data_IF_983421027061
#
_entry.id   IF_983421027061
#
_cell.length_a   1.000
_cell.length_b   1.000
_cell.length_c   1.000
_cell.angle_alpha   90.00
_cell.angle_beta   90.00
_cell.angle_gamma   90.00
#
_symmetry.space_group_name_H-M   'P 1'
#
loop_
_entity.id
_entity.type
_entity.pdbx_description
1 polymer ?
#
# COMPACT_ATOMS: atom_id res chain seq x y z
N UNK A 1 -21.82 -95.34 -34.26
CA UNK A 1 -20.48 -96.40 -35.06
C UNK A 1 -19.56 -96.00 -34.15
N UNK A 2 -18.99 -96.54 -33.18
CA UNK A 2 -17.73 -97.12 -32.88
C UNK A 2 -16.53 -95.77 -32.43
N UNK A 3 -15.47 -95.60 -31.76
CA UNK A 3 -15.19 -96.52 -30.84
C UNK A 3 -14.43 -95.33 -29.99
N UNK A 4 -14.32 -95.53 -28.60
CA UNK A 4 -12.90 -95.37 -27.42
C UNK A 4 -12.02 -95.82 -27.80
N UNK A 5 -10.89 -95.43 -27.58
CA UNK A 5 -10.14 -96.21 -26.00
C UNK A 5 -9.38 -95.34 -25.29
N UNK A 6 -9.42 -95.09 -23.99
CA UNK A 6 -8.62 -95.48 -23.08
C UNK A 6 -7.22 -94.81 -23.35
N UNK A 7 -6.55 -94.26 -22.39
CA UNK A 7 -5.16 -94.36 -21.27
C UNK A 7 -4.79 -93.45 -20.96
N UNK A 8 -3.98 -92.82 -20.08
CA UNK A 8 -3.48 -93.33 -18.74
C UNK A 8 -2.59 -92.27 -18.00
N UNK A 9 -2.72 -91.82 -16.83
CA UNK A 9 -2.28 -91.01 -15.71
C UNK A 9 -1.19 -91.04 -16.02
N UNK A 10 -0.30 -89.67 -15.80
CA UNK A 10 0.71 -89.64 -15.35
C UNK A 10 0.67 -88.62 -13.84
N UNK A 11 0.86 -89.16 -12.63
CA UNK A 11 0.54 -87.79 -11.64
C UNK A 11 2.01 -87.28 -11.63
N UNK A 12 2.75 -85.94 -11.17
CA UNK A 12 3.86 -85.54 -10.92
C UNK A 12 3.19 -84.81 -9.92
N UNK A 13 3.77 -85.30 -8.77
CA UNK A 13 4.00 -84.00 -7.51
C UNK A 13 4.42 -83.04 -7.54
N UNK A 14 4.27 -81.64 -7.27
CA UNK A 14 4.47 -80.31 -7.29
C UNK A 14 5.19 -80.76 -5.94
N UNK A 15 6.21 -80.45 -5.99
CA UNK A 15 6.71 -79.64 -4.21
C UNK A 15 6.20 -78.08 -4.30
N UNK A 16 5.90 -78.07 -3.32
CA UNK A 16 5.42 -76.33 -2.93
C UNK A 16 6.79 -75.97 -2.02
N UNK A 17 7.30 -74.82 -2.72
CA UNK A 17 8.64 -74.30 -2.31
C UNK A 17 7.77 -73.01 -1.73
N UNK A 18 8.16 -73.09 -0.24
CA UNK A 18 7.72 -71.67 0.28
C UNK A 18 9.31 -71.01 0.33
N UNK A 19 9.33 -69.84 -0.31
CA UNK A 19 10.25 -68.69 0.00
C UNK A 19 9.64 -67.91 1.12
N UNK A 20 10.01 -67.86 1.89
CA UNK A 20 10.11 -66.68 2.89
C UNK A 20 10.84 -65.49 2.64
N UNK A 21 9.77 -64.74 2.39
CA UNK A 21 10.54 -63.18 2.29
C UNK A 21 10.70 -62.37 3.67
N UNK A 22 11.97 -62.52 3.47
CA UNK A 22 12.35 -61.46 4.69
C UNK A 22 12.14 -60.16 4.52
N UNK A 23 11.05 -59.38 5.02
CA UNK A 23 11.04 -57.88 5.02
C UNK A 23 12.21 -57.65 5.71
N UNK A 24 13.32 -56.93 4.91
CA UNK A 24 14.15 -56.24 6.17
C UNK A 24 13.54 -55.32 6.82
N UNK A 25 13.47 -54.39 7.88
CA UNK A 25 12.69 -53.23 8.48
C UNK A 25 13.44 -52.04 7.49
N UNK A 26 12.46 -51.25 6.72
CA UNK A 26 12.85 -50.14 5.82
C UNK A 26 13.77 -49.17 6.87
N UNK A 27 14.79 -48.58 6.60
CA UNK A 27 15.82 -47.76 7.00
C UNK A 27 14.64 -46.14 7.44
N UNK A 28 14.42 -45.64 8.91
CA UNK A 28 13.47 -44.33 8.68
C UNK A 28 13.74 -43.25 7.57
N UNK A 29 13.28 -42.88 6.82
CA UNK A 29 13.06 -41.83 6.04
C UNK A 29 13.51 -40.69 6.17
N UNK A 30 14.95 -40.47 6.85
CA UNK A 30 15.29 -38.62 7.75
C UNK A 30 14.11 -37.76 7.14
N UNK A 31 13.08 -37.02 7.56
CA UNK A 31 12.53 -36.31 7.50
C UNK A 31 13.65 -35.01 7.10
N UNK A 32 13.75 -34.21 5.48
CA UNK A 32 14.57 -33.61 5.43
C UNK A 32 14.38 -32.42 5.65
N UNK A 33 15.09 -31.88 7.09
CA UNK A 33 14.79 -29.96 7.78
C UNK A 33 14.58 -29.41 6.87
N UNK A 34 13.60 -29.03 6.52
CA UNK A 34 12.83 -27.74 5.91
C UNK A 34 13.73 -26.53 6.63
N UNK A 35 14.65 -26.27 5.77
CA UNK A 35 15.11 -25.13 6.38
C UNK A 35 14.00 -23.79 6.26
N UNK A 36 14.14 -23.29 7.21
CA UNK A 36 13.17 -22.00 7.65
C UNK A 36 13.17 -21.11 6.45
N UNK A 37 12.01 -21.08 5.59
CA UNK A 37 12.01 -20.12 4.73
C UNK A 37 11.74 -18.80 5.01
N UNK A 38 13.01 -17.81 4.93
CA UNK A 38 13.49 -16.57 5.01
C UNK A 38 12.19 -15.68 4.58
N UNK A 39 11.55 -14.91 5.70
CA UNK A 39 10.38 -14.14 5.65
C UNK A 39 11.58 -13.06 4.84
N UNK A 40 10.49 -12.61 3.44
CA UNK A 40 10.92 -11.05 2.84
C UNK A 40 11.43 -10.40 3.98
N UNK A 41 12.14 -9.10 3.95
CA UNK A 41 12.72 -8.00 4.49
C UNK A 41 11.52 -6.91 3.40
N UNK A 42 10.66 -6.35 4.35
CA UNK A 42 10.20 -5.09 3.52
C UNK A 42 10.42 -3.85 4.44
N UNK A 43 10.41 -3.12 4.06
CA UNK A 43 10.72 -1.50 4.50
C UNK A 43 9.18 -0.99 3.81
N UNK A 44 9.30 0.06 4.66
CA UNK A 44 8.02 0.94 4.38
C UNK A 44 8.14 2.79 4.48
N UNK A 45 8.17 3.08 3.28
CA UNK A 45 8.95 4.67 3.54
C UNK A 45 7.54 5.21 3.34
N UNK A 46 7.19 6.43 3.69
CA UNK A 46 6.29 7.38 3.09
C UNK A 46 5.62 8.41 4.44
N UNK A 47 4.97 9.00 3.76
CA UNK A 47 3.96 9.93 4.29
C UNK A 47 2.54 9.50 5.66
N UNK A 48 1.76 10.71 6.30
CA UNK A 48 1.12 10.18 7.03
C UNK A 48 -0.26 9.56 6.34
N UNK A 49 -0.40 9.30 4.88
CA UNK A 49 -1.46 8.08 4.22
C UNK A 49 -0.97 6.83 4.61
N UNK A 50 0.40 6.75 4.74
CA UNK A 50 1.06 5.41 5.02
C UNK A 50 0.96 5.28 6.48
N UNK A 51 1.36 6.44 7.51
CA UNK A 51 1.56 6.02 8.85
C UNK A 51 0.29 5.96 10.04
N UNK A 52 -0.71 5.97 9.29
CA UNK A 52 -2.27 6.36 9.92
C UNK A 52 -2.29 7.25 11.03
N UNK A 53 -2.23 8.42 10.89
CA UNK A 53 -2.40 8.92 12.30
C UNK A 53 -3.32 9.07 13.11
N UNK A 54 -3.35 9.10 13.93
CA UNK A 54 -4.42 8.76 15.02
C UNK A 54 -5.24 8.14 15.04
N UNK A 55 -4.91 6.69 14.49
CA UNK A 55 -5.41 5.90 14.70
C UNK A 55 -5.34 4.87 15.99
N UNK A 56 -5.73 4.46 16.95
CA UNK A 56 -4.95 3.32 17.99
C UNK A 56 -4.30 2.33 17.52
N UNK A 57 -3.37 1.63 18.03
CA UNK A 57 -2.05 2.45 18.85
C UNK A 57 -0.94 2.76 17.78
N UNK A 58 -0.79 3.90 18.58
CA UNK A 58 0.37 5.06 18.14
C UNK A 58 1.74 3.94 18.52
N UNK A 59 2.34 3.64 17.68
CA UNK A 59 4.12 2.87 18.32
C UNK A 59 4.81 4.13 17.19
N UNK A 60 4.79 4.74 16.88
CA UNK A 60 5.89 6.47 17.24
C UNK A 60 5.14 7.15 17.46
N UNK A 61 5.13 7.86 18.31
CA UNK A 61 3.97 9.32 18.89
C UNK A 61 4.78 10.53 17.88
N UNK A 62 6.01 10.33 17.39
CA UNK A 62 6.76 11.60 16.88
C UNK A 62 6.41 11.57 15.55
N UNK A 63 6.30 10.60 14.42
CA UNK A 63 5.63 10.21 13.99
C UNK A 63 4.16 10.26 13.38
N UNK A 64 3.11 9.92 14.19
CA UNK A 64 1.76 9.70 14.76
C UNK A 64 1.25 8.08 13.55
N UNK A 65 2.35 7.22 13.82
CA UNK A 65 2.12 5.90 13.43
C UNK A 65 1.47 4.88 14.22
N UNK A 66 0.57 4.13 13.21
CA UNK A 66 -0.04 3.34 13.99
C UNK A 66 0.26 2.04 13.53
N UNK A 67 -0.20 0.58 14.51
CA UNK A 67 0.74 -0.80 14.29
C UNK A 67 -0.67 -0.99 13.64
N UNK A 68 -2.12 -0.16 13.23
CA UNK A 68 -3.18 -0.70 11.87
C UNK A 68 -2.82 0.50 10.81
N UNK A 69 -1.78 0.93 10.84
CA UNK A 69 -1.30 1.47 9.27
C UNK A 69 -1.32 0.42 8.01
N UNK A 70 -1.23 0.54 6.50
CA UNK A 70 -1.70 -0.48 5.76
C UNK A 70 -0.49 -1.10 5.82
N UNK A 71 1.03 -0.46 6.03
CA UNK A 71 2.17 -1.19 5.77
C UNK A 71 2.36 -2.58 6.49
N UNK A 72 1.59 -2.04 8.22
CA UNK A 72 1.72 -3.35 8.81
C UNK A 72 0.89 -4.66 8.47
N UNK A 73 -0.63 -4.11 7.80
CA UNK A 73 -1.47 -4.98 6.99
C UNK A 73 -1.10 -5.44 5.81
N UNK A 74 -0.20 -5.02 5.05
CA UNK A 74 0.30 -5.65 3.81
C UNK A 74 1.19 -6.31 4.41
N UNK A 75 2.44 -5.62 5.21
CA UNK A 75 3.64 -6.87 5.85
C UNK A 75 3.00 -8.43 6.36
N UNK A 76 1.73 -8.66 7.18
CA UNK A 76 1.07 -9.58 7.64
C UNK A 76 0.66 -10.31 6.31
N UNK A 77 -0.40 -10.03 5.30
CA UNK A 77 -0.31 -10.49 4.20
C UNK A 77 0.58 -11.70 3.06
N UNK A 78 1.67 -10.37 3.19
CA UNK A 78 2.99 -10.87 2.55
C UNK A 78 3.63 -12.04 3.54
N UNK A 79 3.07 -12.27 4.24
CA UNK A 79 4.46 -13.13 5.60
C UNK A 79 5.84 -12.79 5.55
N UNK A 80 5.50 -11.26 5.32
CA UNK A 80 7.27 -10.17 5.32
C UNK A 80 7.56 -9.67 6.90
N UNK A 81 8.87 -9.54 6.96
CA UNK A 81 9.07 -9.14 8.07
C UNK A 81 9.10 -7.17 7.88
N UNK A 82 8.55 -6.23 8.58
CA UNK A 82 8.25 -4.99 8.46
C UNK A 82 9.14 -4.12 9.13
N UNK A 83 9.62 -3.33 8.79
CA UNK A 83 10.47 -2.28 8.99
C UNK A 83 9.73 -0.91 8.66
N UNK A 84 8.72 -0.23 9.34
CA UNK A 84 8.00 0.35 9.10
C UNK A 84 8.94 2.15 9.52
N UNK A 85 9.32 3.22 8.43
CA UNK A 85 9.86 4.57 8.72
C UNK A 85 8.77 5.23 8.09
N UNK A 86 7.94 5.28 8.18
CA UNK A 86 6.69 6.07 7.50
C UNK A 86 6.15 7.04 8.62
N UNK A 87 6.05 8.61 8.14
CA UNK A 87 5.94 9.51 9.74
C UNK A 87 4.99 10.37 8.96
N UNK A 88 4.20 11.20 9.52
CA UNK A 88 2.78 12.28 9.46
C UNK A 88 3.69 13.14 8.88
N UNK A 89 3.49 13.63 7.91
CA UNK A 89 4.37 14.91 7.26
C UNK A 89 4.97 15.11 6.70
N UNK A 90 5.85 13.72 6.02
CA UNK A 90 7.33 13.47 5.65
C UNK A 90 6.85 13.91 4.04
N UNK A 91 8.06 14.47 3.37
CA UNK A 91 8.00 14.54 2.03
C UNK A 91 9.45 14.34 1.48
N UNK A 92 9.56 14.61 0.52
CA UNK A 92 10.81 13.89 -0.53
C UNK A 92 12.17 13.93 -0.12
N UNK A 93 12.23 15.54 0.61
CA UNK A 93 13.46 16.02 0.99
C UNK A 93 13.28 15.45 2.49
N UNK A 94 12.43 14.61 3.38
CA UNK A 94 12.73 13.95 4.92
C UNK A 94 13.11 12.15 4.35
N UNK A 95 13.04 12.01 3.19
CA UNK A 95 13.32 10.58 2.83
C UNK A 95 15.18 10.82 2.92
N UNK A 96 16.16 11.64 2.41
CA UNK A 96 17.41 12.27 2.25
C UNK A 96 17.76 12.49 3.85
N UNK A 97 16.56 13.33 4.29
CA UNK A 97 17.06 14.80 5.62
C UNK A 97 16.48 14.40 6.88
N UNK A 98 16.72 14.73 8.05
CA UNK A 98 16.40 14.46 9.41
C UNK A 98 14.05 14.78 9.59
N UNK A 99 13.45 13.93 9.84
CA UNK A 99 11.90 15.19 10.14
C UNK A 99 12.28 15.27 11.33
N UNK A 100 11.58 16.36 11.71
CA UNK A 100 11.57 17.21 13.40
C UNK A 100 12.78 17.11 13.94
N UNK A 101 14.12 17.10 13.41
CA UNK A 101 15.15 17.06 14.15
C UNK A 101 15.67 16.01 14.69
N UNK A 102 14.34 14.69 15.26
CA UNK A 102 14.69 13.80 16.51
C UNK A 102 14.24 12.84 15.37
N UNK A 103 13.82 12.66 13.64
CA UNK A 103 13.39 11.39 12.96
C UNK A 103 14.40 11.67 12.04
N UNK A 104 15.22 10.15 12.24
CA UNK A 104 16.16 9.88 11.07
C UNK A 104 15.89 10.16 9.30
N UNK A 105 16.24 9.71 8.33
CA UNK A 105 16.44 9.95 7.11
C UNK A 105 15.41 8.91 7.32
N UNK A 106 14.23 8.43 6.09
CA UNK A 106 13.57 7.32 6.00
C UNK A 106 14.65 5.98 5.26
N UNK A 107 15.58 7.09 3.63
CA UNK A 107 16.30 5.83 3.59
C UNK A 107 17.34 5.09 4.06
N UNK A 108 17.65 5.11 5.26
CA UNK A 108 18.44 5.03 5.90
C UNK A 108 18.34 3.79 6.53
N UNK A 109 16.86 3.13 6.84
CA UNK A 109 16.50 1.61 6.80
C UNK A 109 16.53 0.83 5.98
N UNK A 110 17.12 1.04 4.66
CA UNK A 110 16.84 0.62 3.23
C UNK A 110 18.47 -0.32 3.50
N UNK A 111 18.27 -1.52 3.27
CA UNK A 111 19.61 -2.40 3.26
C UNK A 111 20.11 -2.83 2.17
N UNK A 112 21.39 -3.74 1.40
CA UNK A 112 21.37 -4.56 0.83
C UNK A 112 20.54 -5.86 0.72
N UNK A 113 20.02 -6.08 1.96
CA UNK A 113 19.41 -7.75 1.76
C UNK A 113 17.44 -7.10 1.83
N UNK A 114 17.34 -6.15 1.90
CA UNK A 114 16.14 -5.62 1.51
C UNK A 114 15.28 -6.29 0.39
N UNK A 115 14.42 -6.32 0.71
CA UNK A 115 13.50 -7.51 -0.78
C UNK A 115 12.28 -6.81 -0.94
N UNK A 116 11.77 -6.22 -0.53
CA UNK A 116 10.39 -4.84 -1.02
C UNK A 116 10.45 -3.89 -0.01
N UNK A 117 10.09 -2.89 -1.35
CA UNK A 117 10.24 -1.28 -0.49
C UNK A 117 9.20 -1.12 -0.98
N UNK A 118 8.18 -0.38 -0.50
CA UNK A 118 7.25 0.31 -0.48
C UNK A 118 7.24 2.21 -0.25
N UNK A 119 6.94 3.26 -1.33
CA UNK A 119 7.06 4.25 -1.48
C UNK A 119 5.46 5.39 -1.28
N UNK A 120 5.33 5.85 -0.44
CA UNK A 120 3.96 6.74 -0.03
C UNK A 120 3.82 8.12 0.08
N UNK A 121 4.91 8.60 -0.59
CA UNK A 121 4.91 10.40 -0.64
C UNK A 121 5.03 11.08 -1.74
N UNK A 122 4.55 12.61 -1.50
CA UNK A 122 4.55 13.50 -2.30
C UNK A 122 3.50 14.66 -2.21
N UNK A 123 2.05 14.39 -1.22
CA UNK A 123 1.49 14.87 -1.02
C UNK A 123 1.37 16.44 -0.25
N UNK A 124 2.85 16.05 0.94
CA UNK A 124 3.50 16.96 1.84
C UNK A 124 4.57 18.14 0.94
N UNK A 125 5.41 17.90 -0.27
CA UNK A 125 5.69 18.41 -1.46
C UNK A 125 4.83 19.68 -1.81
N UNK A 126 3.67 19.09 -2.31
CA UNK A 126 2.80 19.95 -2.70
C UNK A 126 2.20 20.66 -1.88
N UNK A 127 1.87 20.57 -0.90
CA UNK A 127 1.50 21.42 0.50
C UNK A 127 0.18 20.66 0.66
N UNK A 128 -0.40 19.66 0.08
CA UNK A 128 -2.12 19.44 0.30
C UNK A 128 -2.40 19.56 1.81
N UNK A 129 -1.28 19.34 2.43
CA UNK A 129 -1.70 19.23 3.93
C UNK A 129 -2.63 20.64 4.87
N UNK A 130 -1.97 21.65 4.02
CA UNK A 130 -2.26 23.25 4.06
C UNK A 130 -3.32 23.78 3.52
N UNK A 131 -3.22 22.57 1.63
CA UNK A 131 -4.64 23.26 0.94
C UNK A 131 -6.06 22.81 1.54
N UNK A 132 -6.05 22.08 2.04
CA UNK A 132 -7.32 21.26 2.25
C UNK A 132 -7.83 22.29 3.10
N UNK A 133 -7.64 22.57 4.54
CA UNK A 133 -8.07 23.15 5.55
C UNK A 133 -8.37 24.65 5.29
N UNK A 134 -7.31 25.51 4.17
CA UNK A 134 -7.54 26.53 3.62
C UNK A 134 -8.96 26.50 2.74
N UNK A 135 -9.27 25.73 2.52
CA UNK A 135 -10.41 25.19 1.62
C UNK A 135 -11.77 24.86 2.40
N UNK A 136 -12.08 24.91 3.67
CA UNK A 136 -12.83 24.89 4.44
C UNK A 136 -13.54 26.15 4.53
N UNK A 137 -14.84 25.91 4.16
CA UNK A 137 -16.01 27.32 4.34
C UNK A 137 -17.11 26.89 4.99
N UNK A 138 -17.85 27.39 5.75
CA UNK A 138 -18.48 27.29 6.88
C UNK A 138 -19.52 27.86 6.47
N UNK A 139 -19.67 28.59 5.27
CA UNK A 139 -21.12 29.63 4.68
C UNK A 139 -21.18 29.22 3.37
N UNK A 140 -22.55 29.37 2.83
CA UNK A 140 -22.91 28.94 1.35
C UNK A 140 -22.57 29.59 0.55
N UNK A 141 -22.09 29.25 -0.63
CA UNK A 141 -21.36 29.87 -1.79
C UNK A 141 -22.49 31.35 -2.24
N UNK A 142 -23.37 31.21 -2.38
CA UNK A 142 -24.80 32.34 -2.26
C UNK A 142 -24.47 33.54 -1.25
N UNK A 143 -23.92 33.51 -0.12
CA UNK A 143 -23.35 33.79 0.77
C UNK A 143 -22.76 35.31 0.00
N UNK A 144 -21.88 35.03 -0.95
CA UNK A 144 -21.25 36.53 -1.69
C UNK A 144 -19.91 36.33 -1.33
N UNK A 145 -19.83 35.83 0.74
CA UNK A 145 -18.62 35.95 1.04
C UNK A 145 -17.31 35.06 0.77
N UNK A 146 -15.99 36.01 0.58
CA UNK A 146 -14.67 34.69 0.58
C UNK A 146 -14.66 34.20 -0.98
N UNK A 147 -13.40 33.87 -1.07
CA UNK A 147 -12.79 33.68 -2.76
C UNK A 147 -13.18 31.84 -2.40
N UNK A 148 -12.92 31.41 -3.48
CA UNK A 148 -13.00 29.88 -4.18
C UNK A 148 -11.76 29.60 -3.71
N UNK A 149 -11.12 28.10 -3.78
CA UNK A 149 -10.23 28.06 -2.98
C UNK A 149 -9.48 27.59 -4.18
N UNK A 150 -9.86 27.22 -4.93
CA UNK A 150 -9.69 26.88 -6.94
C UNK A 150 -8.86 28.87 -7.30
N UNK A 151 -9.88 29.88 -6.87
CA UNK A 151 -9.61 31.12 -7.52
C UNK A 151 -8.45 31.86 -6.68
N UNK A 152 -8.05 30.82 -5.64
CA UNK A 152 -6.40 31.84 -4.53
C UNK A 152 -5.31 30.90 -4.85
N UNK A 153 -5.63 29.13 -5.34
CA UNK A 153 -4.49 29.06 -6.40
C UNK A 153 -4.08 28.79 -7.51
N UNK A 154 -5.33 29.25 -8.62
CA UNK A 154 -4.98 29.94 -10.10
C UNK A 154 -4.61 31.16 -10.27
N UNK A 155 -4.65 32.05 -8.84
CA UNK A 155 -4.70 33.78 -8.86
C UNK A 155 -3.07 34.15 -10.07
N UNK A 156 -3.30 34.72 -10.74
CA UNK A 156 -2.58 35.48 -11.80
C UNK A 156 -2.14 34.62 -13.13
N UNK A 157 -3.49 33.23 -13.25
CA UNK A 157 -3.21 32.84 -14.58
C UNK A 157 -2.51 31.38 -14.37
N UNK A 158 -1.98 30.49 -12.84
CA UNK A 158 -0.64 29.86 -12.81
C UNK A 158 -1.42 28.99 -12.04
N UNK A 159 -1.78 27.59 -11.91
CA UNK A 159 -1.95 26.98 -10.95
C UNK A 159 -1.11 26.33 -9.98
N UNK A 160 -0.87 26.96 -8.86
CA UNK A 160 0.46 26.78 -8.01
C UNK A 160 0.44 25.23 -7.51
N UNK A 161 -0.78 24.97 -7.51
CA UNK A 161 -0.39 22.81 -6.41
C UNK A 161 -0.22 22.32 -8.14
N UNK A 162 -0.47 22.33 -9.44
CA UNK A 162 -0.12 21.65 -10.93
C UNK A 162 1.56 22.36 -10.72
N UNK A 163 1.62 23.15 -10.43
CA UNK A 163 3.49 23.62 -10.38
C UNK A 163 4.38 22.88 -9.54
N UNK A 164 3.68 22.50 -8.38
CA UNK A 164 4.54 21.75 -7.22
C UNK A 164 4.06 20.94 -7.79
N UNK A 165 3.33 20.18 -8.46
CA UNK A 165 3.41 18.18 -8.83
C UNK A 165 4.66 18.65 -10.05
N UNK A 166 4.73 18.90 -10.76
CA UNK A 166 6.03 19.27 -11.92
C UNK A 166 7.24 19.38 -10.45
N UNK A 167 6.68 19.97 -10.03
CA UNK A 167 8.37 20.21 -9.11
C UNK A 167 8.85 19.12 -8.51
N UNK A 168 7.89 18.17 -8.30
CA UNK A 168 7.96 17.00 -7.41
C UNK A 168 8.16 15.92 -8.02
N UNK A 169 8.00 15.65 -9.52
CA UNK A 169 8.43 14.90 -10.51
C UNK A 169 9.90 14.02 -10.17
N UNK A 170 10.72 15.08 -10.12
CA UNK A 170 12.46 15.31 -10.06
C UNK A 170 12.84 14.45 -9.12
N UNK A 171 11.95 14.85 -7.93
CA UNK A 171 12.16 14.87 -6.96
C UNK A 171 11.75 13.22 -6.04
N UNK A 172 11.28 12.71 -6.67
CA UNK A 172 10.61 11.18 -6.30
C UNK A 172 11.61 10.31 -7.49
N UNK A 173 11.80 10.78 -8.82
CA UNK A 173 12.98 10.25 -9.45
C UNK A 173 13.61 9.83 -8.85
N UNK A 174 14.54 11.15 -8.13
CA UNK A 174 15.56 10.93 -6.87
C UNK A 174 15.62 9.87 -6.14
N UNK A 175 14.68 9.85 -5.70
CA UNK A 175 14.81 9.20 -4.39
C UNK A 175 14.00 7.80 -4.46
N UNK A 176 13.65 7.05 -6.03
CA UNK A 176 13.27 5.84 -6.53
C UNK A 176 14.80 5.51 -6.86
N UNK A 177 15.62 6.32 -7.68
CA UNK A 177 17.17 6.52 -7.91
C UNK A 177 17.71 5.80 -6.63
N UNK A 178 17.92 6.79 -5.83
CA UNK A 178 18.40 6.24 -4.40
C UNK A 178 18.14 4.86 -3.24
N UNK A 179 16.52 4.33 -3.60
CA UNK A 179 16.11 3.18 -3.18
C UNK A 179 16.93 2.13 -3.74
N UNK A 180 16.90 1.91 -5.51
CA UNK A 180 17.59 1.47 -5.88
C UNK A 180 19.26 0.65 -5.56
N UNK A 181 19.99 2.04 -5.39
CA UNK A 181 20.97 2.19 -4.98
C UNK A 181 21.26 1.09 -3.64
N UNK A 182 20.26 1.71 -2.52
CA UNK A 182 20.72 1.40 -1.29
C UNK A 182 19.98 -0.64 -0.77
N UNK A 183 19.17 -0.69 -2.09
CA UNK A 183 18.68 -2.27 -2.05
C UNK A 183 18.45 -2.43 -3.62
N UNK A 184 19.24 -2.60 -3.78
CA UNK A 184 19.54 -3.39 -5.73
C UNK A 184 18.96 -4.49 -5.92
N UNK A 185 18.73 -5.08 -4.75
CA UNK A 185 17.64 -6.63 -5.29
C UNK A 185 16.08 -6.06 -4.77
N UNK A 186 15.88 -4.99 -4.21
CA UNK A 186 14.44 -4.80 -3.68
C UNK A 186 13.60 -4.37 -5.04
N UNK A 187 12.08 -5.46 -4.76
CA UNK A 187 10.94 -4.74 -5.87
C UNK A 187 10.56 -3.86 -5.03
N UNK A 188 10.57 -2.42 -5.85
CA UNK A 188 10.02 -1.18 -5.51
C UNK A 188 8.45 -0.94 -6.07
N UNK A 189 7.78 -0.31 -5.08
CA UNK A 189 6.73 0.09 -5.59
C UNK A 189 5.81 1.40 -5.02
N UNK A 190 5.34 1.80 -5.52
CA UNK A 190 5.22 3.78 -5.63
C UNK A 190 3.45 3.37 -5.33
N UNK A 191 3.21 4.02 -3.93
CA UNK A 191 1.76 3.81 -3.35
C UNK A 191 1.10 4.74 -3.47
N UNK A 192 -0.18 4.89 -4.05
CA UNK A 192 -0.73 6.06 -4.47
C UNK A 192 -1.81 6.81 -3.61
N UNK A 193 -2.26 7.90 -3.74
CA UNK A 193 -3.64 8.05 -2.84
C UNK A 193 -4.50 7.86 -2.96
N UNK A 194 -6.04 7.54 -2.32
CA UNK A 194 -6.90 7.25 -2.70
C UNK A 194 -7.73 8.45 -2.77
N UNK A 195 -8.89 8.06 -3.14
CA UNK A 195 -10.20 9.48 -3.74
C UNK A 195 -10.92 10.10 -2.26
N UNK A 196 -10.56 11.51 -2.22
CA UNK A 196 -11.15 12.28 -1.05
C UNK A 196 -12.22 12.57 -1.53
N UNK A 197 -12.63 13.29 -2.58
CA UNK A 197 -14.29 14.16 -2.88
C UNK A 197 -14.73 12.92 -3.87
N UNK A 198 -16.25 13.14 -4.03
CA UNK A 198 -16.82 12.79 -5.05
C UNK A 198 -17.07 13.93 -6.38
N UNK A 199 -17.67 14.07 -7.12
CA UNK A 199 -17.77 15.05 -8.45
C UNK A 199 -19.10 15.71 -7.38
N UNK A 200 -18.49 17.33 -7.32
CA UNK A 200 -19.34 17.92 -6.78
C UNK A 200 -19.33 17.98 -4.97
N UNK A 201 -18.47 17.38 -4.93
CA UNK A 201 -18.64 17.43 -3.02
C UNK A 201 -19.68 17.05 -2.05
N UNK A 202 -19.60 17.66 -1.11
CA UNK A 202 -20.98 16.92 -0.34
C UNK A 202 -21.54 17.92 0.31
N UNK A 203 -21.32 19.17 0.47
CA UNK A 203 -21.65 20.47 1.24
C UNK A 203 -23.00 20.10 1.43
N UNK A 204 -23.46 20.89 3.00
CA UNK A 204 -23.10 21.34 4.09
C UNK A 204 -21.82 20.07 4.74
N UNK A 205 -22.04 18.67 4.66
CA UNK A 205 -21.78 17.74 5.52
C UNK A 205 -20.20 17.61 5.27
N UNK A 206 -19.37 17.56 4.55
CA UNK A 206 -18.33 18.02 4.18
C UNK A 206 -18.00 19.68 3.76
N UNK A 207 -17.48 20.31 4.93
CA UNK A 207 -17.75 21.96 4.29
C UNK A 207 -16.95 22.75 3.43
N UNK A 208 -16.28 21.91 2.59
CA UNK A 208 -15.85 22.21 1.09
C UNK A 208 -16.77 22.51 -0.05
N UNK A 209 -16.89 23.86 -0.86
CA UNK A 209 -17.49 24.24 -2.00
C UNK A 209 -17.77 23.36 -3.27
N UNK A 210 -18.29 22.53 -3.63
CA UNK A 210 -18.47 21.84 -5.13
C UNK A 210 -17.44 22.09 -5.61
N UNK A 211 -17.28 23.38 -6.29
CA UNK A 211 -15.88 23.56 -7.10
C UNK A 211 -14.33 23.45 -6.60
N UNK A 212 -14.29 23.72 -5.55
CA UNK A 212 -13.36 23.75 -4.41
C UNK A 212 -13.40 22.16 -4.26
N UNK A 213 -14.53 21.28 -3.85
CA UNK A 213 -13.84 19.94 -3.87
C UNK A 213 -13.48 19.56 -4.97
N UNK A 214 -14.14 19.65 -6.14
CA UNK A 214 -13.46 19.35 -7.42
C UNK A 214 -12.26 19.61 -7.47
N UNK A 215 -11.90 20.54 -7.71
CA UNK A 215 -10.25 20.90 -7.99
C UNK A 215 -9.29 20.79 -7.04
N UNK A 216 -9.32 19.96 -5.70
CA UNK A 216 -8.64 19.27 -4.84
C UNK A 216 -8.71 17.80 -5.70
N UNK A 217 -10.09 17.30 -5.86
CA UNK A 217 -9.94 16.08 -6.21
C UNK A 217 -8.86 16.03 -7.90
N UNK A 218 -9.12 16.58 -8.72
CA UNK A 218 -8.32 16.99 -9.68
C UNK A 218 -6.66 17.31 -8.90
N UNK A 219 -6.83 17.86 -7.98
CA UNK A 219 -5.38 17.63 -7.98
C UNK A 219 -4.29 16.58 -7.57
N UNK A 220 -5.60 15.33 -6.76
CA UNK A 220 -5.00 14.64 -6.31
C UNK A 220 -4.77 13.46 -7.34
N UNK A 221 -5.61 13.97 -8.38
CA UNK A 221 -5.76 12.72 -9.70
C UNK A 221 -4.79 13.09 -10.62
N UNK A 222 -3.74 14.62 -10.36
CA UNK A 222 -2.68 15.05 -11.16
C UNK A 222 -1.69 14.26 -10.61
N UNK A 223 -1.40 13.83 -8.81
CA UNK A 223 -0.47 13.42 -8.12
C UNK A 223 -0.18 12.56 -8.33
N UNK A 224 -1.25 11.32 -8.45
CA UNK A 224 -1.26 10.33 -8.79
C UNK A 224 -0.74 9.91 -10.07
N UNK A 225 -1.46 10.30 -11.50
CA UNK A 225 -0.59 10.48 -12.82
C UNK A 225 0.48 10.55 -12.55
N UNK A 226 1.22 11.43 -11.97
CA UNK A 226 3.04 12.15 -11.70
C UNK A 226 3.37 10.80 -11.45
N UNK A 227 2.60 10.49 -10.19
CA UNK A 227 3.61 9.30 -9.13
C UNK A 227 3.22 7.73 -10.19
N UNK A 228 2.43 7.37 -10.84
CA UNK A 228 2.76 6.48 -12.02
C UNK A 228 3.64 6.31 -13.17
N UNK A 229 3.57 7.70 -13.40
CA UNK A 229 4.49 8.07 -14.52
C UNK A 229 6.03 7.82 -13.66
N UNK A 230 6.33 8.25 -12.61
CA UNK A 230 7.69 8.47 -11.97
C UNK A 230 8.26 6.85 -12.02
N UNK A 231 7.03 5.84 -11.64
CA UNK A 231 7.39 4.54 -10.63
C UNK A 231 7.72 3.94 -11.99
N UNK A 232 6.57 3.84 -13.56
CA UNK A 232 7.15 3.67 -14.85
C UNK A 232 8.46 3.72 -15.19
N UNK A 233 8.69 5.14 -15.20
CA UNK A 233 10.16 5.40 -15.99
C UNK A 233 11.22 5.10 -15.06
N UNK A 234 11.38 4.57 -13.83
CA UNK A 234 12.55 4.59 -12.51
C UNK A 234 12.04 2.84 -12.42
N UNK A 235 11.25 1.80 -13.15
CA UNK A 235 11.75 0.92 -12.86
C UNK A 235 10.77 0.39 -11.63
N UNK A 236 10.00 0.79 -10.93
CA UNK A 236 9.33 0.63 -10.06
C UNK A 236 7.70 0.24 -10.43
N UNK A 237 7.16 -1.00 -9.36
CA UNK A 237 5.66 -0.89 -9.90
C UNK A 237 4.84 -0.30 -9.43
N UNK A 238 3.65 -0.15 -9.79
CA UNK A 238 2.53 1.37 -8.96
C UNK A 238 1.68 0.84 -8.44
N UNK A 239 1.12 1.07 -7.34
CA UNK A 239 -0.72 0.46 -6.71
C UNK A 239 -1.48 1.58 -6.67
N UNK A 240 -2.43 1.58 -7.54
CA UNK A 240 -3.44 2.31 -7.32
C UNK A 240 -4.43 2.24 -6.31
N UNK A 241 -4.38 2.72 -5.60
CA UNK A 241 -5.28 3.11 -4.54
C UNK A 241 -6.92 4.19 -4.84
N UNK A 242 -6.59 5.25 -5.81
CA UNK A 242 -7.24 5.84 -5.89
C UNK A 242 -9.14 5.00 -6.40
N UNK A 243 -8.81 4.00 -7.51
CA UNK A 243 -9.95 3.52 -7.90
C UNK A 243 -10.91 2.61 -7.04
N UNK A 244 -9.99 1.81 -6.04
CA UNK A 244 -10.79 1.06 -5.33
C UNK A 244 -11.57 1.94 -4.00
N UNK A 245 -10.61 3.19 -4.10
CA UNK A 245 -11.81 3.78 -2.72
C UNK A 245 -12.48 4.85 -3.27
N UNK A 246 -13.05 5.22 -4.53
CA UNK A 246 -14.03 5.49 -5.13
C UNK A 246 -15.13 5.16 -4.61
N UNK A 247 -15.90 6.39 -4.54
CA UNK A 247 -17.47 6.26 -3.47
C UNK A 247 -16.67 6.13 -1.79
N UNK A 248 -15.77 5.91 -1.55
CA UNK A 248 -15.46 5.54 0.19
C UNK A 248 -14.72 6.77 0.54
N UNK A 249 -14.41 8.45 -0.27
CA UNK A 249 -13.95 9.34 0.46
C UNK A 249 -15.00 9.96 1.66
N UNK A 250 -14.16 10.89 1.96
CA UNK A 250 -15.11 12.05 2.86
C UNK A 250 -16.55 12.05 2.67
N UNK A 251 -17.10 12.27 1.44
CA UNK A 251 -18.32 12.33 1.33
C UNK A 251 -18.99 10.64 1.80
N UNK A 252 -18.82 9.76 1.72
CA UNK A 252 -19.29 8.66 1.87
C UNK A 252 -20.55 8.61 3.61
N UNK A 253 -21.20 7.52 3.41
CA UNK A 253 -22.09 7.39 4.49
C UNK A 253 -21.65 6.84 5.70
N UNK A 254 -21.57 6.81 7.27
CA UNK A 254 -20.86 6.37 8.59
C UNK A 254 -20.53 5.13 7.70
N UNK A 255 -19.96 4.65 8.30
CA UNK A 255 -19.38 2.67 8.09
C UNK A 255 -18.61 2.27 6.66
N UNK A 256 -19.30 3.63 5.92
CA UNK A 256 -18.93 3.16 5.16
C UNK A 256 -17.41 4.04 3.81
N UNK A 257 -17.28 4.87 5.27
CA UNK A 257 -15.99 6.19 4.38
C UNK A 257 -14.41 4.97 5.10
N UNK A 258 -14.07 5.51 3.97
CA UNK A 258 -12.63 4.82 4.06
C UNK A 258 -11.91 5.97 4.50
N UNK A 259 -12.08 7.16 4.40
CA UNK A 259 -11.24 8.74 4.31
C UNK A 259 -12.49 9.35 5.45
N UNK A 260 -11.68 9.97 6.73
CA UNK A 260 -12.28 11.08 7.49
C UNK A 260 -12.41 12.06 6.64
N UNK A 261 -13.33 13.10 7.06
CA UNK A 261 -13.63 14.65 6.61
C UNK A 261 -12.67 15.56 7.72
N UNK A 262 -13.20 16.57 7.58
CA UNK A 262 -12.69 17.56 8.40
C UNK A 262 -13.24 17.32 9.76
N UNK A 263 -14.12 16.84 10.26
CA UNK A 263 -14.55 15.76 11.55
C UNK A 263 -14.35 15.01 11.30
N UNK A 264 -13.62 14.07 12.07
CA UNK A 264 -13.51 12.41 12.20
C UNK A 264 -14.67 11.82 12.87
N UNK A 265 -15.51 10.86 12.18
CA UNK A 265 -16.39 10.37 12.17
C UNK A 265 -15.69 8.99 13.66
N UNK A 266 -14.94 8.71 13.18
CA UNK A 266 -14.20 7.17 13.51
C UNK A 266 -12.26 8.32 14.15
N UNK A 267 -11.80 7.04 14.73
CA UNK A 267 -10.28 7.38 15.47
C UNK A 267 -9.11 7.43 13.93
N UNK A 268 -9.07 8.73 13.29
CA UNK A 268 -8.33 9.03 12.41
C UNK A 268 -7.90 10.79 12.75
N UNK A 269 -6.80 11.57 11.93
CA UNK A 269 -6.39 12.53 11.70
C UNK A 269 -7.67 13.12 10.58
N UNK A 270 -7.89 14.51 10.62
CA UNK A 270 -8.63 15.15 9.43
C UNK A 270 -8.14 14.63 8.26
N UNK A 271 -8.72 14.96 7.23
CA UNK A 271 -8.50 13.77 5.27
C UNK A 271 -7.96 13.25 4.96
N UNK A 272 -7.68 11.88 6.44
CA UNK A 272 -6.66 10.85 5.63
C UNK A 272 -7.71 9.83 6.97
N UNK A 273 -6.47 8.70 6.03
CA UNK A 273 -7.62 7.20 6.28
C UNK A 273 -8.01 7.03 7.04
N UNK A 274 -8.87 6.38 7.45
CA UNK A 274 -9.40 5.39 8.87
C UNK A 274 -9.09 3.99 8.62
N UNK A 275 -9.03 3.37 10.05
CA UNK A 275 -8.58 2.30 10.25
C UNK A 275 -9.15 0.92 8.88
N UNK A 276 -10.59 1.47 8.42
CA UNK A 276 -10.98 0.60 6.96
C UNK A 276 -10.36 1.08 5.91
N UNK A 277 -10.29 1.98 5.84
CA UNK A 277 -9.17 2.81 4.79
C UNK A 277 -7.82 2.15 4.63
N UNK A 278 -7.28 1.93 5.97
CA UNK A 278 -5.87 1.13 6.23
C UNK A 278 -5.97 -0.07 5.47
N UNK A 279 -6.80 -0.71 6.49
CA UNK A 279 -6.87 -1.92 5.75
C UNK A 279 -7.47 -2.80 4.38
N UNK A 280 -8.13 -1.96 3.44
CA UNK A 280 -7.97 -1.61 2.35
C UNK A 280 -6.96 -1.40 1.82
N UNK A 281 -6.13 -0.69 1.89
CA UNK A 281 -5.20 -0.20 1.27
C UNK A 281 -4.06 -1.19 1.18
N UNK A 282 -3.98 -1.91 2.73
CA UNK A 282 -3.03 -2.94 2.75
C UNK A 282 -3.13 -4.05 2.38
N UNK A 283 -4.67 -4.30 2.09
CA UNK A 283 -5.23 -5.83 0.86
C UNK A 283 -4.43 -5.40 -0.49
N UNK A 284 -5.37 -4.32 -0.95
CA UNK A 284 -4.47 -3.53 -2.50
C UNK A 284 -3.23 -3.84 -2.48
N UNK A 285 -2.38 -3.04 -1.60
CA UNK A 285 -1.38 -3.42 -2.08
C UNK A 285 -0.34 -4.73 -1.71
N UNK A 286 -0.47 -5.53 -0.92
CA UNK A 286 0.05 -7.19 -0.71
C UNK A 286 -0.69 -7.73 -2.00
N UNK A 287 -2.25 -7.49 -2.85
CA UNK A 287 -2.51 -8.10 -3.72
C UNK A 287 -1.59 -7.96 -4.99
N UNK A 288 -1.15 -6.29 -5.00
CA UNK A 288 -0.63 -5.89 -5.96
C UNK A 288 1.08 -6.59 -6.01
N UNK A 289 1.82 -6.75 -5.28
CA UNK A 289 2.74 -7.03 -4.64
C UNK A 289 3.11 -8.79 -5.30
N UNK A 290 1.93 -9.20 -4.79
CA UNK A 290 1.86 -10.59 -5.19
C UNK A 290 1.41 -11.29 -6.15
N UNK A 291 0.71 -10.16 -7.11
CA UNK A 291 0.33 -10.63 -8.65
C UNK A 291 1.67 -10.96 -9.47
N UNK A 292 1.66 -12.02 -10.26
CA UNK A 292 2.67 -11.84 -10.97
C UNK A 292 2.95 -11.13 -12.43
#
# INVERSE_FOLDING_TARGET
MARNPRRAGCVVAAAAALAAVLAAPGAPVAAADAFPVRKPHYVALGDSSAAGPLIPVQTSLPCLRSNRNWPTIAAARLGARLTDVTCSGASTKDLAGRQLVLVPPQLDALRPDTDLVTLAVGANDISLGTALPSCVRLHPRSAGLGRTCESVYTAGGRDRLAERITRTAPRITSALGQIHRRSPHAKVYVVSYGTYFRPGGCWPGEPVWPGDADYLQNTFDRLHTMLAERAAANGAGFVDLRTPSAGHGVCAAPGEKWMEGLLPGSAAAPYHPNATGMARAGATVADAIDSP
#
